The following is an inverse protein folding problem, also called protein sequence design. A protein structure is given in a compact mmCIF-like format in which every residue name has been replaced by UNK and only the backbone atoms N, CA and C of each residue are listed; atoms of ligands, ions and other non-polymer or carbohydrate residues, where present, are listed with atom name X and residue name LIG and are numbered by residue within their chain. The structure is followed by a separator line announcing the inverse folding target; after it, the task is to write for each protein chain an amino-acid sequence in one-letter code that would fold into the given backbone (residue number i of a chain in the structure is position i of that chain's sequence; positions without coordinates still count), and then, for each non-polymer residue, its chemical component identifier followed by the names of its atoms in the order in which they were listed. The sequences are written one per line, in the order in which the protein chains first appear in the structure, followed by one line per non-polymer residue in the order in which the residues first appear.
data_IF_065614217256
#
_entry.id   IF_065614217256
#
_cell.length_a   1.000
_cell.length_b   1.000
_cell.length_c   1.000
_cell.angle_alpha   90.00
_cell.angle_beta   90.00
_cell.angle_gamma   90.00
#
_symmetry.space_group_name_H-M   'P 1'
#
loop_
_entity.id
_entity.type
_entity.pdbx_description
1 polymer ?
#
# COMPACT_ATOMS: atom_id res chain seq x y z
N UNK A 1 5.20 9.10 -11.57
CA UNK A 1 6.41 7.95 -11.04
C UNK A 1 5.57 6.66 -9.80
N UNK A 2 6.00 5.50 -10.01
CA UNK A 2 5.41 4.60 -8.72
C UNK A 2 5.32 5.30 -7.95
N UNK A 3 6.04 5.88 -7.41
CA UNK A 3 6.02 6.02 -5.57
C UNK A 3 4.98 7.47 -5.10
N UNK A 4 4.43 7.69 -6.12
CA UNK A 4 3.53 8.80 -6.21
C UNK A 4 1.79 7.77 -5.30
N UNK A 5 1.77 6.52 -6.36
CA UNK A 5 0.62 5.86 -5.80
C UNK A 5 0.90 5.72 -4.19
N UNK A 6 1.71 5.83 -3.41
CA UNK A 6 2.03 5.73 -2.05
C UNK A 6 1.76 6.75 -1.37
N UNK A 7 1.83 8.18 -1.77
CA UNK A 7 1.87 9.33 -1.06
C UNK A 7 0.62 9.67 -0.16
N UNK A 8 -0.38 9.05 -0.82
CA UNK A 8 -2.16 9.24 0.03
C UNK A 8 -2.92 8.20 0.02
N UNK A 9 -2.29 7.13 0.22
CA UNK A 9 -3.44 5.60 0.37
C UNK A 9 -4.99 5.58 0.98
N UNK A 10 -6.08 5.49 -0.04
CA UNK A 10 -5.74 4.70 -1.23
C UNK A 10 -5.89 5.18 -2.71
N UNK A 11 -6.16 6.65 -2.05
CA UNK A 11 -6.76 7.89 -3.01
C UNK A 11 -5.87 7.98 -4.07
N UNK A 12 -4.53 8.20 -4.31
CA UNK A 12 -3.20 8.33 -4.68
C UNK A 12 -2.88 6.51 -5.68
N UNK A 13 -3.30 5.95 -4.85
CA UNK A 13 -3.00 4.24 -5.30
C UNK A 13 -4.20 4.05 -6.60
N UNK A 14 -5.54 4.52 -6.21
CA UNK A 14 -6.79 4.61 -7.29
C UNK A 14 -6.14 5.16 -8.59
N UNK A 15 -5.84 6.56 -8.55
CA UNK A 15 -4.98 7.13 -9.52
C UNK A 15 -4.50 6.47 -10.37
N UNK A 16 -3.32 6.00 -9.63
CA UNK A 16 -2.01 5.26 -10.56
C UNK A 16 -2.28 3.82 -11.06
N UNK A 17 -2.80 3.53 -10.13
CA UNK A 17 -4.06 1.92 -11.06
C UNK A 17 -4.80 2.57 -12.28
N UNK A 18 -5.79 3.71 -12.05
CA UNK A 18 -6.81 3.66 -13.59
C UNK A 18 -5.91 4.68 -14.24
N UNK A 19 -5.29 5.59 -14.28
CA UNK A 19 -4.44 6.36 -15.12
C UNK A 19 -3.07 6.08 -15.84
N UNK A 20 -2.29 5.08 -15.03
CA UNK A 20 -1.22 5.03 -14.82
C UNK A 20 -0.48 3.88 -16.45
N UNK A 21 -0.18 4.11 -17.30
CA UNK A 21 0.35 3.69 -18.58
C UNK A 21 1.06 2.34 -18.23
N UNK A 22 1.74 2.18 -17.54
CA UNK A 22 2.75 0.89 -17.32
C UNK A 22 2.18 0.08 -16.32
N UNK A 23 2.17 -1.29 -16.37
CA UNK A 23 2.28 -2.11 -15.53
C UNK A 23 2.70 -1.99 -14.01
N UNK A 24 4.15 -1.64 -13.96
CA UNK A 24 4.88 -1.05 -13.11
C UNK A 24 3.86 -0.18 -11.82
N UNK A 25 3.37 0.86 -12.68
CA UNK A 25 2.65 2.05 -11.91
C UNK A 25 1.30 1.31 -11.38
N UNK A 26 0.87 0.66 -12.34
CA UNK A 26 -0.63 -0.02 -11.93
C UNK A 26 -0.15 -1.30 -10.33
N UNK A 27 0.50 -1.81 -10.57
CA UNK A 27 0.83 -2.65 -9.87
C UNK A 27 0.90 -1.84 -8.53
N UNK A 28 1.49 -1.03 -8.38
CA UNK A 28 1.93 -0.18 -6.89
C UNK A 28 0.60 0.77 -6.40
N UNK A 29 -0.32 1.01 -7.82
CA UNK A 29 -1.45 1.75 -7.18
C UNK A 29 -2.37 0.62 -6.56
N UNK A 30 -3.16 -0.76 -7.51
CA UNK A 30 -3.27 -1.85 -6.53
C UNK A 30 -2.41 -2.22 -5.11
N UNK A 31 -1.51 -2.09 -4.92
CA UNK A 31 -0.96 -2.49 -3.50
C UNK A 31 -1.07 -0.92 -2.68
N UNK A 32 -0.96 0.25 -2.63
CA UNK A 32 -1.52 1.39 -2.15
C UNK A 32 -2.98 1.14 -2.13
N UNK A 33 -3.79 0.79 -2.70
CA UNK A 33 -5.33 0.73 -2.16
C UNK A 33 -5.56 -0.41 -0.95
N UNK A 34 -4.75 -1.57 -1.71
CA UNK A 34 -5.22 -3.01 -0.54
C UNK A 34 -4.67 -2.60 0.66
N UNK A 35 -3.02 -1.94 0.53
CA UNK A 35 -2.74 -0.87 1.91
C UNK A 35 -3.63 -0.02 2.92
N UNK A 36 -3.74 0.75 1.82
CA UNK A 36 -4.86 2.08 2.39
C UNK A 36 -6.14 1.60 2.83
N UNK A 37 -6.55 0.48 2.35
CA UNK A 37 -8.15 -0.53 3.40
C UNK A 37 -7.34 -1.49 4.48
N UNK A 38 -6.36 -1.90 3.72
CA UNK A 38 -6.13 -2.96 4.84
C UNK A 38 -5.67 -2.48 6.61
N UNK A 39 -4.82 -1.45 6.44
CA UNK A 39 -4.45 -0.78 7.59
C UNK A 39 -5.36 0.18 8.30
N UNK A 40 -6.19 0.43 8.11
CA UNK A 40 -7.12 1.22 8.53
C UNK A 40 -7.89 -0.10 9.75
N UNK A 41 -8.17 -1.15 8.92
CA UNK A 41 -9.25 -2.35 9.08
C UNK A 41 -8.33 -3.19 10.07
N UNK A 42 -6.94 -3.11 10.17
CA UNK A 42 -6.20 -3.71 11.32
C UNK A 42 -6.28 -2.95 12.13
N UNK A 43 -5.90 -1.68 12.19
CA UNK A 43 -5.94 -0.35 13.39
C UNK A 43 -6.95 -0.88 14.14
N UNK A 44 -8.64 -0.70 13.45
CA UNK A 44 -9.67 -0.98 14.28
C UNK A 44 -9.48 -2.54 14.52
N UNK A 45 -9.22 -3.58 14.09
CA UNK A 45 -9.12 -4.57 15.34
C UNK A 45 -8.30 -4.71 16.14
N UNK A 46 -7.22 -3.76 16.45
CA UNK A 46 -6.16 -3.70 17.56
C UNK A 46 -7.10 -3.10 18.49
N UNK A 47 -7.79 -2.19 17.98
CA UNK A 47 -8.17 -1.23 19.18
C UNK A 47 -9.23 -2.45 19.77
N UNK A 48 -9.71 -3.38 19.44
CA UNK A 48 -10.56 -3.99 20.17
C UNK A 48 -9.64 -5.19 21.57
N UNK A 49 -8.23 -4.98 20.60
CA UNK A 49 -7.53 -5.64 21.82
C UNK A 49 -6.53 -4.33 22.88
N UNK A 50 -6.74 -3.17 22.75
CA UNK A 50 -6.45 -2.26 23.53
C UNK A 50 -5.67 -1.22 23.38
N UNK A 51 -5.04 -0.18 23.83
CA UNK A 51 -4.62 0.40 23.62
C UNK A 51 -3.22 0.60 22.90
N UNK A 52 -2.42 -0.92 23.41
CA UNK A 52 -1.09 -0.90 23.01
C UNK A 52 -1.05 -1.28 21.66
N UNK A 53 -2.07 -2.35 21.45
CA UNK A 53 -2.36 -3.03 19.93
C UNK A 53 -2.60 -2.32 18.95
N UNK A 54 -3.67 -0.80 19.38
CA UNK A 54 -3.89 0.07 18.29
C UNK A 54 -2.07 0.64 17.86
N UNK A 55 -1.57 1.22 18.86
CA UNK A 55 -0.49 1.77 18.89
C UNK A 55 0.66 0.88 17.96
N UNK A 56 0.82 -0.34 18.21
CA UNK A 56 2.12 -1.04 17.50
C UNK A 56 1.23 -1.37 16.12
N UNK A 57 0.40 -1.70 15.94
CA UNK A 57 -0.38 -1.55 14.57
C UNK A 57 -0.23 -0.67 13.75
N UNK A 58 -0.62 0.67 14.14
CA UNK A 58 -0.56 2.04 13.50
C UNK A 58 1.50 1.98 13.56
N UNK A 59 2.09 1.93 14.15
CA UNK A 59 3.89 1.87 14.05
C UNK A 59 4.41 1.35 12.96
N UNK A 60 3.86 -0.39 12.99
CA UNK A 60 3.96 -1.15 12.10
C UNK A 60 3.24 -0.87 10.76
N UNK A 61 2.40 -0.10 10.37
CA UNK A 61 1.78 0.14 9.39
C UNK A 61 2.01 1.76 8.61
N UNK A 62 2.93 2.47 9.48
CA UNK A 62 3.69 3.31 8.98
C UNK A 62 4.62 3.57 9.04
N UNK A 63 5.72 1.95 9.71
CA UNK A 63 7.08 2.05 9.14
C UNK A 63 6.85 1.09 7.74
N UNK A 64 5.37 0.38 7.32
CA UNK A 64 5.88 -0.25 5.81
C UNK A 64 5.50 0.73 5.13
N UNK A 65 4.56 1.70 5.36
CA UNK A 65 3.63 2.85 4.36
C UNK A 65 5.06 3.49 4.18
N UNK A 66 6.05 3.88 4.48
CA UNK A 66 7.12 4.94 4.51
C UNK A 66 8.31 3.87 3.70
N UNK A 67 8.52 2.90 4.30
CA UNK A 67 9.05 1.64 3.40
C UNK A 67 8.64 1.43 1.87
N UNK A 68 7.97 1.24 1.63
CA UNK A 68 7.02 1.21 0.21
C UNK A 68 7.34 2.52 -0.66
N UNK A 69 7.00 4.02 0.14
CA UNK A 69 6.90 4.68 -0.63
C UNK A 69 8.49 5.17 -0.77
N UNK A 70 9.24 5.13 -0.14
CA UNK A 70 10.87 5.10 -0.05
C UNK A 70 11.60 4.44 -1.18
N UNK A 71 11.51 2.97 -0.77
CA UNK A 71 11.84 2.14 -1.29
C UNK A 71 11.16 2.32 -3.19
N UNK A 72 10.07 2.63 -3.63
CA UNK A 72 9.15 2.60 -5.07
C UNK A 72 10.46 3.86 -5.32
N UNK A 73 10.13 4.99 -4.81
CA UNK A 73 11.03 6.32 -4.67
C UNK A 73 12.62 6.08 -6.02
N UNK A 74 13.15 5.15 -5.10
CA UNK A 74 14.56 4.94 -5.02
C UNK A 74 14.48 3.40 -6.30
N UNK A 75 13.37 3.17 -6.97
CA UNK A 75 13.41 2.36 -7.94
C UNK A 75 13.16 0.91 -8.04
N UNK A 76 12.87 0.77 -7.12
CA UNK A 76 12.84 -0.68 -6.23
C UNK A 76 11.35 -1.19 -6.35
N UNK A 77 11.24 -2.49 -6.23
CA UNK A 77 9.29 -2.55 -6.31
C UNK A 77 9.62 -3.63 -4.91
N UNK A 78 9.21 -3.31 -3.91
CA UNK A 78 8.75 -3.90 -2.64
C UNK A 78 7.18 -4.23 -3.02
N UNK A 79 6.92 -5.76 -2.49
CA UNK A 79 6.03 -6.00 -2.55
C UNK A 79 5.22 -6.60 -1.85
N UNK A 80 4.16 -6.15 -1.28
CA UNK A 80 3.53 -6.99 0.02
C UNK A 80 3.22 -8.77 0.11
N UNK A 81 2.83 -9.12 1.34
CA UNK A 81 2.80 -10.56 1.13
C UNK A 81 0.98 -10.64 0.65
N UNK A 82 0.64 -11.50 -0.49
CA UNK A 82 -0.19 -11.46 -1.18
C UNK A 82 0.16 -10.70 -2.86
N UNK A 83 1.21 -9.69 -2.43
CA UNK A 83 1.15 -9.18 -3.84
C UNK A 83 1.59 -9.88 -5.66
N UNK A 84 1.57 -11.08 -5.36
CA UNK A 84 1.45 -12.40 -6.38
C UNK A 84 0.15 -12.28 -6.85
N UNK A 85 -0.90 -11.98 -6.43
CA UNK A 85 -2.38 -11.91 -6.97
C UNK A 85 -2.68 -10.65 -7.51
N UNK A 86 -1.91 -9.42 -6.71
CA UNK A 86 -2.49 -8.14 -7.03
C UNK A 86 -1.44 -7.93 -8.70
N UNK A 87 -0.76 -8.74 -8.83
CA UNK A 87 0.42 -8.59 -10.67
C UNK A 87 -0.55 -8.71 -11.36
N UNK A 88 -1.37 -10.15 -11.29
CA UNK A 88 -1.88 -10.56 -12.30
C UNK A 88 -3.57 -9.69 -12.65
N UNK A 89 -3.54 -8.70 -12.21
CA UNK A 89 -4.94 -8.06 -11.70
C UNK A 89 -4.16 -6.50 -12.61
N UNK A 90 -2.71 -6.41 -12.11
CA UNK A 90 -2.32 -5.53 -13.41
C UNK A 90 -2.08 -5.64 -14.19
N UNK A 91 -2.29 -6.45 -15.22
CA UNK A 91 -2.24 -6.84 -16.51
C UNK A 91 -3.29 -6.70 -17.10
N UNK A 92 -4.48 -6.67 -17.38
CA UNK A 92 -5.22 -6.40 -17.32
C UNK A 92 -6.07 -4.98 -18.20
#
# INVERSE_FOLDING_TARGET
MAALAYLLPPLTGLLAYSLGRDRRVRFHGLQAVAFGFLWPVTIYGGSLAGPIGTRVIFALGALIWIGLLVATALGRDPRLPGGRRLRSLSRG
#
